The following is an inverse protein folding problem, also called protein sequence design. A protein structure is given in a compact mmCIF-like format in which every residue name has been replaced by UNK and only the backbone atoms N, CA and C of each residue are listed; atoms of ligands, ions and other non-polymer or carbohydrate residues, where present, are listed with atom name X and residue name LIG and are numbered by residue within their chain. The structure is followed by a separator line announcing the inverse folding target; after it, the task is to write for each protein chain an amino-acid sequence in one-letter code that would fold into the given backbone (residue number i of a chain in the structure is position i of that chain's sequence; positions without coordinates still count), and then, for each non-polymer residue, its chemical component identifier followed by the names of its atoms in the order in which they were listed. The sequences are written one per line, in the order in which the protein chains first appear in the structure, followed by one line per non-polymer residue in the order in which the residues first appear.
data_IF_034089137125
#
_entry.id   IF_034089137125
#
_cell.length_a   1.000
_cell.length_b   1.000
_cell.length_c   1.000
_cell.angle_alpha   90.00
_cell.angle_beta   90.00
_cell.angle_gamma   90.00
#
_symmetry.space_group_name_H-M   'P 1'
#
loop_
_entity.id
_entity.type
_entity.pdbx_description
1 polymer ?
#
# COMPACT_ATOMS: atom_id res chain seq x y z
N UNK A 1 -16.44 -16.01 -1.35
CA UNK A 1 -16.20 -14.32 -1.44
C UNK A 1 -15.53 -14.17 -3.02
N UNK A 2 -15.65 -12.44 -2.76
CA UNK A 2 -15.19 -12.22 -4.48
C UNK A 2 -13.48 -11.68 -3.92
N UNK A 3 -12.73 -11.85 -4.75
CA UNK A 3 -11.91 -11.00 -4.42
C UNK A 3 -11.35 -9.60 -3.79
N UNK A 4 -12.45 -8.87 -4.39
CA UNK A 4 -12.96 -7.55 -3.74
C UNK A 4 -13.00 -7.53 -1.93
N UNK A 5 -13.96 -8.46 -1.75
CA UNK A 5 -14.57 -8.60 -0.37
C UNK A 5 -13.55 -9.16 0.52
N UNK A 6 -12.83 -10.05 -0.27
CA UNK A 6 -11.61 -10.86 0.48
C UNK A 6 -10.17 -9.90 0.94
N UNK A 7 -9.93 -8.84 -0.56
CA UNK A 7 -8.94 -7.32 0.32
C UNK A 7 -9.62 -6.82 1.18
N UNK A 8 -10.86 -6.00 1.26
CA UNK A 8 -11.70 -5.05 2.07
C UNK A 8 -11.34 -5.89 3.40
N UNK A 9 -12.00 -7.17 3.37
CA UNK A 9 -11.98 -7.68 4.56
C UNK A 9 -10.78 -7.80 5.52
N UNK A 10 -9.64 -8.55 4.66
CA UNK A 10 -8.17 -8.76 4.80
C UNK A 10 -7.40 -7.37 5.22
N UNK A 11 -7.28 -6.62 4.56
CA UNK A 11 -6.89 -4.98 5.28
C UNK A 11 -7.93 -4.35 6.47
N UNK A 12 -9.23 -4.69 6.99
CA UNK A 12 -9.49 -4.40 8.10
C UNK A 12 -8.93 -5.13 9.31
N UNK A 13 -8.37 -6.05 9.19
CA UNK A 13 -7.80 -6.53 9.88
C UNK A 13 -5.93 -6.99 10.44
N UNK A 14 -5.73 -5.64 9.79
CA UNK A 14 -4.13 -5.87 9.76
C UNK A 14 -3.76 -4.59 10.77
N UNK A 15 -2.70 -5.21 11.98
CA UNK A 15 -2.34 -3.80 13.03
C UNK A 15 -1.20 -4.31 12.96
N UNK A 16 -0.06 -2.27 12.52
CA UNK A 16 1.04 -2.57 13.21
C UNK A 16 1.35 -2.33 15.04
N UNK A 17 2.38 -3.19 15.67
CA UNK A 17 2.56 -2.95 16.43
C UNK A 17 3.77 -2.50 16.72
N UNK A 18 4.53 -1.80 18.14
CA UNK A 18 5.71 -0.67 18.12
C UNK A 18 5.85 -0.33 19.68
N UNK A 19 7.11 -0.50 20.00
CA UNK A 19 7.54 0.16 21.50
C UNK A 19 8.14 0.98 21.09
N UNK A 20 7.96 2.37 21.84
CA UNK A 20 8.77 3.64 21.80
C UNK A 20 8.73 4.49 23.10
N UNK A 21 10.10 4.53 23.68
CA UNK A 21 10.18 4.67 25.26
C UNK A 21 9.39 4.39 26.04
N UNK A 22 9.36 2.59 25.99
CA UNK A 22 8.68 2.28 27.21
C UNK A 22 7.21 2.28 26.92
N UNK A 23 6.66 2.98 25.98
CA UNK A 23 5.67 2.83 25.40
C UNK A 23 5.26 1.71 24.39
N UNK A 24 3.95 1.11 24.29
CA UNK A 24 3.53 -0.12 23.36
C UNK A 24 2.18 0.50 22.50
N UNK A 25 2.14 0.21 21.55
CA UNK A 25 1.38 0.69 20.42
C UNK A 25 0.95 -0.29 19.26
N UNK A 26 -0.68 -0.40 19.66
CA UNK A 26 -0.90 -1.29 18.55
C UNK A 26 -2.06 -0.63 18.22
N UNK A 27 -2.15 -0.54 16.19
CA UNK A 27 -2.50 0.95 15.49
C UNK A 27 -3.00 -0.08 14.69
N UNK A 28 -4.59 0.21 13.92
CA UNK A 28 -4.81 -0.15 12.70
C UNK A 28 -4.04 0.17 11.32
N UNK A 29 -3.13 -0.41 10.96
CA UNK A 29 -2.16 -0.59 9.45
C UNK A 29 -2.89 0.40 8.88
N UNK A 30 -4.23 0.10 8.45
CA UNK A 30 -4.99 0.27 7.28
C UNK A 30 -6.54 0.97 7.85
N UNK A 31 -5.84 2.44 8.32
CA UNK A 31 -7.60 2.95 9.19
C UNK A 31 -8.45 3.19 7.98
N UNK A 32 -8.53 3.28 6.82
CA UNK A 32 -9.47 3.14 5.70
C UNK A 32 -8.98 3.02 4.70
N UNK A 33 -10.13 3.50 3.56
CA UNK A 33 -9.90 3.31 2.15
C UNK A 33 -10.32 4.51 1.51
N UNK A 34 -9.48 5.40 0.76
CA UNK A 34 -9.67 6.45 0.04
C UNK A 34 -9.91 6.23 -1.69
N UNK A 35 -11.18 6.40 -2.11
CA UNK A 35 -10.92 6.32 -3.33
C UNK A 35 -12.03 7.10 -4.84
N UNK A 36 -11.66 6.98 -5.78
CA UNK A 36 -12.66 7.40 -6.92
C UNK A 36 -13.12 6.42 -7.18
N UNK A 37 -14.62 6.26 -7.60
CA UNK A 37 -14.90 4.94 -8.38
C UNK A 37 -14.99 5.35 -10.00
N UNK A 38 -14.97 4.40 -11.33
CA UNK A 38 -15.22 4.38 -12.10
C UNK A 38 -15.10 2.94 -12.65
N UNK A 39 -15.54 2.39 -13.74
CA UNK A 39 -15.66 1.00 -14.37
C UNK A 39 -14.95 0.27 -13.83
N UNK A 40 -13.19 0.38 -13.54
CA UNK A 40 -12.52 -0.29 -13.22
C UNK A 40 -12.75 -0.70 -11.75
N UNK A 41 -12.95 -0.31 -11.07
CA UNK A 41 -13.58 -0.71 -9.54
C UNK A 41 -14.53 -0.59 -8.92
N UNK A 42 -15.63 -0.26 -9.84
CA UNK A 42 -17.48 0.52 -8.97
C UNK A 42 -17.94 -0.88 -8.55
N UNK A 43 -17.61 -1.80 -9.48
CA UNK A 43 -18.11 -3.27 -9.63
C UNK A 43 -17.31 -4.46 -8.22
N UNK A 44 -16.15 -3.98 -8.24
CA UNK A 44 -15.07 -5.14 -7.53
C UNK A 44 -14.80 -4.13 -5.93
N UNK A 45 -13.82 -3.50 -5.94
CA UNK A 45 -13.82 -2.63 -4.70
C UNK A 45 -14.40 -1.96 -4.15
N UNK A 46 -15.16 -0.98 -4.80
CA UNK A 46 -16.56 -0.20 -4.44
C UNK A 46 -17.34 -1.22 -4.04
N UNK A 47 -17.88 -1.94 -4.79
CA UNK A 47 -19.25 -2.85 -4.09
C UNK A 47 -19.01 -3.27 -2.55
N UNK A 48 -17.22 -3.49 -2.50
CA UNK A 48 -16.98 -4.59 -1.87
C UNK A 48 -16.91 -3.52 -0.31
N UNK A 49 -16.45 -1.99 -0.05
CA UNK A 49 -16.82 -1.12 0.43
C UNK A 49 -17.74 -0.55 0.88
N UNK A 50 -18.64 -0.58 -0.31
CA UNK A 50 -20.52 -0.44 0.19
C UNK A 50 -21.09 -1.31 1.09
N UNK A 51 -20.68 -2.87 0.85
CA UNK A 51 -21.40 -4.25 1.72
C UNK A 51 -20.93 -4.17 3.38
N UNK A 52 -19.39 -3.62 3.38
CA UNK A 52 -18.66 -3.59 4.44
C UNK A 52 -19.30 -2.53 5.34
N UNK A 53 -19.38 -1.49 4.28
CA UNK A 53 -19.55 -0.42 5.23
C UNK A 53 -21.70 -0.31 5.51
N UNK A 54 -22.56 -1.05 5.07
CA UNK A 54 -23.64 -1.23 5.35
C UNK A 54 -23.90 -2.48 6.50
N UNK A 55 -22.73 -2.89 6.70
CA UNK A 55 -23.18 -4.11 7.69
C UNK A 55 -22.17 -3.07 9.09
N UNK A 56 -21.16 -2.45 8.83
CA UNK A 56 -20.17 -1.78 10.23
C UNK A 56 -19.62 -0.80 9.36
N UNK A 57 -19.56 1.09 9.28
CA UNK A 57 -18.91 1.81 8.58
C UNK A 57 -17.16 1.36 9.70
N UNK A 58 -17.07 1.03 10.49
CA UNK A 58 -15.89 1.19 11.28
C UNK A 58 -15.13 0.11 10.37
N UNK A 59 -15.24 -0.96 10.17
CA UNK A 59 -14.58 -2.29 9.30
C UNK A 59 -14.27 -1.63 8.31
N UNK A 60 -14.28 -0.36 7.58
CA UNK A 60 -13.60 0.17 6.57
C UNK A 60 -14.08 0.95 6.33
N UNK A 61 -13.21 2.29 6.98
CA UNK A 61 -14.17 3.64 6.35
C UNK A 61 -13.50 4.17 4.92
N UNK A 62 -14.83 4.19 4.02
CA UNK A 62 -13.95 5.02 2.87
C UNK A 62 -14.09 6.42 3.30
N UNK A 63 -13.44 6.83 1.98
CA UNK A 63 -13.11 8.74 2.46
C UNK A 63 -13.35 8.90 0.91
N UNK A 64 -14.49 9.41 0.01
CA UNK A 64 -14.33 9.77 -1.39
C UNK A 64 -13.32 11.21 -1.67
N UNK A 65 -12.61 10.94 -2.49
CA UNK A 65 -11.33 11.58 -3.43
C UNK A 65 -12.05 12.62 -4.00
N UNK A 66 -11.87 13.88 -4.45
CA UNK A 66 -11.89 13.97 -6.01
C UNK A 66 -10.76 14.44 -7.06
N UNK A 67 -9.37 14.07 -6.90
CA UNK A 67 -8.14 13.46 -7.12
C UNK A 67 -7.13 12.45 -6.83
N UNK A 68 -6.90 11.64 -7.91
CA UNK A 68 -6.11 10.62 -7.11
C UNK A 68 -4.95 10.55 -6.10
N UNK A 69 -4.21 11.50 -6.88
CA UNK A 69 -2.91 12.34 -6.52
C UNK A 69 -3.27 13.21 -5.15
N UNK A 70 -4.21 13.65 -4.93
CA UNK A 70 -4.53 14.09 -3.44
C UNK A 70 -4.76 13.29 -2.33
N UNK A 71 -5.19 11.76 -2.91
CA UNK A 71 -5.58 10.92 -1.88
C UNK A 71 -4.17 10.61 -1.67
N UNK A 72 -3.43 10.50 -2.69
CA UNK A 72 -1.79 9.82 -2.51
C UNK A 72 -1.05 10.35 -1.62
N UNK A 73 -0.94 12.10 -1.88
CA UNK A 73 -0.45 12.79 -0.78
C UNK A 73 -1.26 12.37 1.11
N UNK A 74 -2.23 12.70 0.92
CA UNK A 74 -3.11 12.90 2.16
C UNK A 74 -2.42 11.27 2.51
N UNK A 75 -2.39 10.34 2.03
CA UNK A 75 -1.67 8.84 2.43
C UNK A 75 -0.65 9.17 3.05
N UNK A 76 0.26 9.96 2.33
CA UNK A 76 1.77 10.18 2.78
C UNK A 76 1.82 10.93 3.65
N UNK A 77 0.75 12.12 4.05
CA UNK A 77 1.14 13.38 4.90
C UNK A 77 0.18 12.54 6.38
N UNK A 78 -0.62 11.42 6.48
CA UNK A 78 -1.11 10.66 7.19
C UNK A 78 0.04 9.48 8.59
N UNK A 79 1.03 8.98 7.36
CA UNK A 79 2.08 8.37 7.92
C UNK A 79 2.72 8.65 7.93
N UNK A 80 3.27 10.19 7.83
CA UNK A 80 4.54 11.17 8.39
C UNK A 80 3.52 11.40 9.86
N UNK A 81 2.98 11.62 10.06
CA UNK A 81 1.78 12.12 11.11
C UNK A 81 1.96 11.34 12.26
N UNK A 82 1.72 9.55 12.16
CA UNK A 82 1.60 8.40 12.74
C UNK A 82 3.06 7.86 12.65
N UNK A 83 3.50 8.20 12.46
CA UNK A 83 5.37 8.21 12.26
C UNK A 83 5.33 6.17 11.77
N UNK A 84 4.53 6.13 10.68
CA UNK A 84 4.58 5.48 9.78
C UNK A 84 3.93 3.89 10.68
N UNK A 85 3.10 3.89 11.03
CA UNK A 85 2.37 2.90 12.44
C UNK A 85 1.08 3.29 11.53
N UNK A 86 0.48 3.66 10.40
CA UNK A 86 -0.80 4.04 9.74
C UNK A 86 -0.53 4.48 8.58
N UNK A 87 -1.03 4.01 7.56
CA UNK A 87 -1.18 4.54 6.12
C UNK A 87 -2.68 4.09 5.75
N UNK A 88 -3.16 4.93 4.06
CA UNK A 88 -4.27 4.45 3.78
C UNK A 88 -4.01 3.74 2.55
N UNK A 89 -5.11 2.64 2.45
CA UNK A 89 -5.36 1.96 1.00
C UNK A 89 -5.81 3.17 -0.14
N UNK A 90 -5.44 3.08 -1.65
CA UNK A 90 -6.20 4.11 -2.21
C UNK A 90 -7.06 3.30 -3.19
N UNK A 91 -7.70 2.96 -3.79
CA UNK A 91 -8.23 2.55 -5.15
C UNK A 91 -8.78 3.13 -5.86
N UNK A 92 -8.42 3.16 -7.15
CA UNK A 92 -8.92 3.98 -8.49
C UNK A 92 -9.27 3.02 -9.55
N UNK A 93 -10.03 3.38 -10.95
CA UNK A 93 -10.06 2.91 -11.65
C UNK A 93 -8.90 2.98 -12.52
N UNK A 94 -8.97 2.12 -13.90
CA UNK A 94 -8.05 2.01 -14.98
C UNK A 94 -7.80 3.47 -15.22
N UNK A 95 -6.33 3.59 -16.04
CA UNK A 95 -6.10 4.10 -17.48
C UNK A 95 -5.84 6.04 -16.50
N UNK A 96 -6.20 7.14 -16.49
CA UNK A 96 -6.41 8.05 -15.82
C UNK A 96 -6.07 8.12 -15.01
N UNK A 97 -7.40 7.38 -14.14
CA UNK A 97 -7.39 7.35 -12.53
C UNK A 97 -5.86 6.61 -11.82
N UNK A 98 -5.38 5.39 -12.62
CA UNK A 98 -4.28 5.26 -11.69
C UNK A 98 -2.90 5.56 -12.37
N UNK A 99 -2.89 6.62 -13.14
CA UNK A 99 -1.73 7.31 -13.61
C UNK A 99 -1.13 8.22 -12.83
N UNK A 100 -2.70 8.99 -12.29
CA UNK A 100 -2.72 10.25 -11.51
C UNK A 100 -2.11 9.66 -9.70
N UNK A 101 -1.77 8.39 -9.54
CA UNK A 101 -1.45 8.03 -8.65
C UNK A 101 0.39 8.01 -8.70
N UNK A 102 1.17 7.95 -9.90
CA UNK A 102 2.08 8.00 -9.91
C UNK A 102 3.19 8.64 -9.33
N UNK A 103 2.91 9.88 -9.55
CA UNK A 103 3.85 11.31 -8.29
C UNK A 103 3.53 10.92 -6.97
N UNK A 104 2.19 10.61 -6.78
CA UNK A 104 2.13 9.94 -5.21
C UNK A 104 3.21 8.72 -4.77
N UNK A 105 2.94 7.80 -5.65
CA UNK A 105 3.79 6.49 -5.66
C UNK A 105 5.56 7.24 -5.26
N UNK A 106 6.06 7.70 -6.64
CA UNK A 106 7.26 7.86 -6.50
C UNK A 106 7.86 8.96 -5.31
N UNK A 107 6.58 10.06 -4.44
CA UNK A 107 6.68 10.74 -3.44
C UNK A 107 7.05 9.60 -2.43
N UNK A 108 6.18 8.71 -2.49
CA UNK A 108 5.89 7.96 -0.70
C UNK A 108 7.39 6.93 -1.10
N UNK A 109 7.80 6.62 -2.35
CA UNK A 109 9.28 5.76 -2.08
C UNK A 109 10.42 6.30 -2.07
N UNK A 110 10.54 7.10 -2.74
CA UNK A 110 11.41 8.64 -2.59
C UNK A 110 11.74 8.96 -0.67
N UNK A 111 10.23 9.20 0.07
CA UNK A 111 10.73 9.65 1.52
C UNK A 111 11.13 8.27 2.29
N UNK A 112 10.40 7.05 2.18
CA UNK A 112 9.88 5.69 2.67
C UNK A 112 9.13 5.98 3.49
N UNK A 113 8.21 6.36 2.50
CA UNK A 113 6.76 6.65 3.65
C UNK A 113 5.56 5.54 2.98
N UNK A 114 4.94 4.65 3.92
CA UNK A 114 4.35 3.33 3.46
C UNK A 114 2.58 4.21 3.21
N UNK A 115 2.42 3.64 1.88
CA UNK A 115 1.23 3.51 0.84
C UNK A 115 0.60 2.72 0.38
N UNK A 116 -0.23 2.37 0.75
CA UNK A 116 -0.66 1.38 -0.58
C UNK A 116 -1.70 1.74 -1.71
N UNK A 117 -1.29 1.40 -2.65
CA UNK A 117 -2.02 1.68 -3.91
C UNK A 117 -2.98 0.41 -4.99
N UNK A 118 -3.64 0.75 -4.82
CA UNK A 118 -4.98 -0.31 -5.44
C UNK A 118 -5.57 -0.21 -6.96
N UNK A 119 -4.67 0.11 -7.49
CA UNK A 119 -5.25 0.70 -9.00
C UNK A 119 -6.07 -0.55 -9.92
N UNK A 120 -7.09 -0.33 -10.42
CA UNK A 120 -8.00 -1.18 -11.29
C UNK A 120 -6.89 -1.27 -12.48
N UNK A 121 -6.79 -2.61 -13.18
CA UNK A 121 -6.42 -3.34 -14.38
C UNK A 121 -7.14 -3.19 -15.62
N UNK A 122 -6.85 -3.41 -16.74
CA UNK A 122 -7.69 -4.40 -17.96
C UNK A 122 -8.13 -5.61 -17.37
N UNK A 123 -9.27 -6.81 -18.17
CA UNK A 123 -9.85 -7.93 -18.05
C UNK A 123 -8.40 -8.86 -17.62
N UNK A 124 -8.28 -9.86 -16.89
CA UNK A 124 -7.59 -10.54 -16.73
C UNK A 124 -7.53 -11.53 -17.87
N UNK A 125 -8.76 -11.91 -18.62
CA UNK A 125 -9.01 -12.63 -19.71
C UNK A 125 -9.41 -12.47 -20.67
N UNK A 126 -8.90 -11.06 -20.45
CA UNK A 126 -9.32 -10.25 -21.88
C UNK A 126 -10.62 -10.09 -23.14
N UNK A 127 -11.44 -10.46 -21.82
CA UNK A 127 -12.91 -10.90 -22.60
C UNK A 127 -13.50 -9.99 -23.13
N UNK A 128 -13.28 -8.77 -22.59
CA UNK A 128 -13.40 -7.01 -23.18
C UNK A 128 -12.02 -6.10 -23.37
N UNK A 129 -11.60 -6.39 -24.57
CA UNK A 129 -10.21 -5.48 -24.69
C UNK A 129 -10.42 -4.82 -25.91
N UNK A 130 -10.08 -3.40 -26.31
CA UNK A 130 -9.74 -3.10 -24.89
C UNK A 130 -11.15 -2.14 -23.92
N UNK A 131 -10.76 -1.75 -22.92
CA UNK A 131 -11.56 -0.99 -21.85
C UNK A 131 -11.81 0.09 -22.45
N UNK A 132 -12.68 0.52 -21.28
CA UNK A 132 -13.07 1.90 -21.72
C UNK A 132 -11.83 2.75 -20.93
N UNK A 133 -11.15 3.91 -21.37
CA UNK A 133 -9.85 4.71 -20.48
C UNK A 133 -8.76 3.74 -20.72
N UNK A 134 -8.65 2.64 -21.04
CA UNK A 134 -7.40 2.15 -21.40
C UNK A 134 -6.82 3.15 -22.39
N UNK A 135 -5.48 3.08 -22.19
CA UNK A 135 -4.08 3.36 -22.87
C UNK A 135 -4.20 2.50 -23.79
N UNK A 136 -4.30 2.47 -25.29
CA UNK A 136 -4.16 1.44 -25.75
C UNK A 136 -2.81 1.43 -26.83
N UNK A 137 -2.37 -0.27 -26.78
CA UNK A 137 -0.94 -0.40 -27.06
C UNK A 137 -1.27 -1.50 -28.35
N UNK A 138 -1.33 -1.09 -29.36
CA UNK A 138 -1.55 -2.10 -30.47
C UNK A 138 -0.31 -3.61 -30.56
N UNK A 139 0.89 -2.94 -30.33
CA UNK A 139 1.80 -3.82 -29.68
C UNK A 139 1.73 -4.33 -29.01
N UNK A 140 1.33 -4.47 -27.75
CA UNK A 140 1.39 -5.48 -26.66
C UNK A 140 0.21 -5.41 -25.67
N UNK A 141 -0.58 -6.16 -25.92
CA UNK A 141 -1.76 -6.09 -24.95
C UNK A 141 -1.92 -6.69 -23.10
N UNK A 142 -0.53 -6.92 -23.12
CA UNK A 142 -0.38 -6.98 -21.64
C UNK A 142 0.30 -5.57 -21.01
N UNK A 143 0.94 -4.57 -21.68
CA UNK A 143 1.19 -3.32 -21.32
C UNK A 143 0.06 -2.46 -20.79
N UNK A 144 0.49 -2.02 -19.56
CA UNK A 144 -0.97 -0.66 -19.08
C UNK A 144 -0.31 0.11 -18.69
N UNK A 145 -1.12 1.33 -18.27
CA UNK A 145 -0.51 2.48 -17.75
C UNK A 145 0.40 2.01 -16.14
N UNK A 146 -0.81 0.77 -15.66
CA UNK A 146 0.35 0.31 -14.10
C UNK A 146 1.35 0.21 -14.07
N UNK A 147 1.79 -0.61 -15.15
CA UNK A 147 3.28 -1.04 -15.60
C UNK A 147 4.55 0.10 -15.33
N UNK A 148 4.08 1.20 -15.46
CA UNK A 148 4.57 2.14 -14.38
C UNK A 148 4.77 2.74 -13.49
N UNK A 149 4.42 1.96 -12.50
CA UNK A 149 4.69 1.58 -11.04
C UNK A 149 5.74 0.53 -10.89
N UNK A 150 6.23 -0.02 -11.33
CA UNK A 150 7.25 -0.94 -11.17
C UNK A 150 8.42 -0.04 -10.76
N UNK A 151 9.06 1.14 -11.49
CA UNK A 151 9.66 1.38 -10.83
C UNK A 151 9.40 2.73 -10.04
N UNK A 152 8.53 2.87 -9.45
CA UNK A 152 7.86 3.74 -8.52
C UNK A 152 7.79 2.97 -7.42
N UNK A 153 7.29 1.71 -7.04
CA UNK A 153 6.92 1.06 -6.12
C UNK A 153 8.12 0.08 -5.81
N UNK A 154 8.11 -0.10 -4.31
CA UNK A 154 8.90 -0.97 -3.49
C UNK A 154 8.76 -2.20 -3.69
N UNK A 155 6.98 -2.97 -4.12
CA UNK A 155 6.80 -3.74 -4.46
C UNK A 155 5.55 -2.99 -5.86
N UNK A 156 5.38 -4.25 -6.33
CA UNK A 156 4.28 -3.98 -7.76
C UNK A 156 4.36 -5.68 -7.72
N UNK A 157 2.68 -5.93 -7.88
CA UNK A 157 2.14 -7.09 -8.38
C UNK A 157 1.24 -6.79 -8.77
N UNK A 158 0.60 -7.81 -9.79
CA UNK A 158 -0.66 -7.88 -10.65
C UNK A 158 -1.54 -9.52 -10.67
N UNK A 159 -2.46 -9.04 -9.77
CA UNK A 159 -3.56 -10.50 -9.33
C UNK A 159 -4.08 -10.79 -10.61
N UNK A 160 -3.56 -11.29 -11.36
CA UNK A 160 -4.00 -11.69 -12.53
C UNK A 160 -5.25 -13.20 -12.34
N UNK A 161 -5.41 -14.26 -11.11
CA UNK A 161 -5.86 -14.84 -10.86
C UNK A 161 -6.58 -14.81 -9.58
N UNK A 162 -7.61 -15.40 -8.98
CA UNK A 162 -7.67 -15.10 -7.30
C UNK A 162 -6.53 -15.43 -6.42
N UNK A 163 -5.88 -16.58 -6.61
CA UNK A 163 -5.02 -16.99 -5.54
C UNK A 163 -3.42 -15.90 -5.36
N UNK A 164 -3.47 -15.31 -6.38
CA UNK A 164 -2.36 -14.54 -6.76
C UNK A 164 -2.36 -13.90 -5.08
N UNK A 165 -3.58 -13.07 -4.84
CA UNK A 165 -4.17 -12.47 -3.69
C UNK A 165 -3.29 -12.81 -2.26
N UNK A 166 -3.37 -13.88 -2.05
CA UNK A 166 -2.27 -14.31 -0.50
C UNK A 166 -1.15 -13.88 -0.62
N UNK A 167 -0.47 -14.20 -1.83
CA UNK A 167 1.25 -13.68 -1.56
C UNK A 167 1.85 -12.27 -1.95
N UNK A 168 0.65 -11.79 -2.38
CA UNK A 168 0.60 -10.09 -3.51
C UNK A 168 0.29 -9.77 -2.05
N UNK A 169 -0.33 -9.57 -0.98
CA UNK A 169 -1.04 -8.89 -0.63
C UNK A 169 -0.16 -9.06 1.44
N UNK A 170 0.45 -10.72 1.10
CA UNK A 170 1.24 -10.49 2.15
C UNK A 170 2.61 -9.69 2.38
N UNK A 171 3.70 -9.92 1.27
CA UNK A 171 4.57 -9.17 1.12
C UNK A 171 4.47 -7.92 0.37
N UNK A 172 3.01 -7.32 0.48
CA UNK A 172 3.07 -6.14 -0.07
C UNK A 172 2.94 -4.92 1.12
N UNK A 173 2.54 -6.02 2.59
CA UNK A 173 2.35 -5.48 3.55
C UNK A 173 3.55 -5.87 5.01
N UNK A 174 4.18 -6.57 4.32
CA UNK A 174 5.71 -6.96 5.03
C UNK A 174 6.50 -5.37 4.41
N UNK A 175 6.91 -5.26 3.00
CA UNK A 175 7.16 -4.04 2.72
C UNK A 175 7.02 -2.71 3.66
N UNK A 176 5.47 -2.54 3.33
CA UNK A 176 4.96 -1.38 4.16
C UNK A 176 5.60 -1.05 5.40
N UNK A 177 5.71 -2.04 6.02
CA UNK A 177 5.77 -2.10 7.25
C UNK A 177 7.36 -2.21 7.82
N UNK A 178 8.09 -2.39 6.74
CA UNK A 178 9.60 -2.61 7.31
C UNK A 178 10.21 -0.74 6.71
N UNK A 179 10.78 -0.48 7.78
CA UNK A 179 11.73 0.79 7.97
C UNK A 179 12.82 1.22 7.02
N UNK A 180 13.16 -0.02 5.94
CA UNK A 180 14.11 0.23 5.52
C UNK A 180 13.42 0.27 4.16
N UNK A 181 12.84 -0.88 4.01
CA UNK A 181 12.21 -1.13 2.31
C UNK A 181 10.83 -0.47 2.06
N UNK A 182 10.25 0.19 3.23
CA UNK A 182 8.67 0.96 3.28
C UNK A 182 9.04 1.85 1.69
N UNK A 183 7.54 2.04 1.13
CA UNK A 183 7.80 3.39 0.40
C UNK A 183 5.76 3.31 -0.40
N UNK A 184 6.02 3.30 -1.86
CA UNK A 184 4.70 2.68 -1.94
C UNK A 184 4.53 1.32 -2.92
N UNK A 185 3.07 0.60 -2.04
CA UNK A 185 3.03 -0.86 -2.39
C UNK A 185 2.10 -0.92 -3.49
N UNK A 186 2.40 -1.04 -4.67
CA UNK A 186 1.10 -1.45 -5.64
C UNK A 186 0.56 -2.56 -5.89
N UNK A 187 -0.47 -2.94 -5.69
CA UNK A 187 -0.86 -4.50 -5.90
C UNK A 187 -2.50 -4.01 -7.40
N UNK A 188 -1.95 -4.36 -8.71
CA UNK A 188 -3.20 -3.79 -9.20
C UNK A 188 -3.90 -4.90 -9.51
N UNK A 189 -5.44 -4.66 -9.21
CA UNK A 189 -6.52 -5.26 -9.38
C UNK A 189 -7.19 -5.32 -10.94
N UNK A 190 -7.16 -6.73 -12.04
CA UNK A 190 -8.06 -6.53 -13.01
C UNK A 190 -9.27 -6.57 -12.45
N UNK A 191 -10.15 -5.93 -13.47
CA UNK A 191 -11.59 -5.49 -13.44
C UNK A 191 -12.59 -7.08 -13.24
N UNK A 192 -12.55 -7.94 -13.93
CA UNK A 192 -12.56 -9.11 -13.81
C UNK A 192 -12.66 -10.30 -13.14
N UNK A 193 -10.91 -10.13 -12.51
CA UNK A 193 -10.50 -10.64 -11.00
C UNK A 193 -11.26 -10.41 -9.94
N UNK A 194 -11.29 -8.82 -9.80
CA UNK A 194 -12.33 -8.15 -8.40
C UNK A 194 -13.27 -8.85 -8.30
N UNK A 195 -14.18 -9.46 -9.38
CA UNK A 195 -15.40 -9.60 -9.07
C UNK A 195 -15.55 -11.49 -8.65
N UNK A 196 -14.55 -12.29 -9.22
CA UNK A 196 -14.45 -13.44 -9.25
C UNK A 196 -14.71 -14.34 -7.72
N UNK A 197 -15.59 -14.96 -7.72
CA UNK A 197 -15.77 -15.58 -6.16
C UNK A 197 -14.89 -16.54 -6.21
N UNK A 198 -14.16 -16.68 -5.16
CA UNK A 198 -13.29 -17.97 -4.70
C UNK A 198 -13.42 -18.64 -3.17
N UNK A 199 -12.64 -18.85 -2.90
CA UNK A 199 -12.35 -19.99 -1.31
C UNK A 199 -11.40 -19.32 -0.55
N UNK A 200 -11.51 -18.43 0.48
CA UNK A 200 -10.57 -17.81 0.77
C UNK A 200 -10.10 -18.68 2.24
N UNK A 201 -8.75 -18.66 2.61
CA UNK A 201 -8.48 -19.25 3.66
C UNK A 201 -9.06 -18.59 4.82
N UNK A 202 -9.54 -19.52 5.86
CA UNK A 202 -10.06 -18.48 7.34
C UNK A 202 -8.27 -17.80 7.56
N UNK A 203 -7.11 -18.36 7.45
CA UNK A 203 -5.97 -17.66 8.15
C UNK A 203 -5.02 -16.45 7.09
N UNK A 204 -6.15 -16.80 5.80
CA UNK A 204 -5.91 -14.89 5.61
C UNK A 204 -6.45 -14.25 5.78
N UNK A 205 -7.38 -14.23 6.60
CA UNK A 205 -8.62 -13.55 7.20
C UNK A 205 -8.21 -13.16 8.47
N UNK A 206 -7.34 -13.65 9.21
CA UNK A 206 -7.02 -13.91 10.19
C UNK A 206 -6.25 -12.65 10.98
N UNK A 207 -6.92 -11.99 11.81
CA UNK A 207 -5.93 -11.01 12.30
C UNK A 207 -4.53 -10.57 12.54
N UNK A 208 -3.55 -9.48 11.67
CA UNK A 208 -2.52 -10.15 11.82
C UNK A 208 -1.55 -8.74 12.79
N UNK A 209 -0.43 -9.04 13.27
CA UNK A 209 0.30 -8.20 13.68
C UNK A 209 1.37 -8.18 12.99
N UNK A 210 2.01 -6.30 12.66
CA UNK A 210 3.21 -5.91 11.55
C UNK A 210 3.97 -5.38 12.78
N UNK A 211 5.05 -5.88 13.55
CA UNK A 211 6.12 -5.51 14.15
C UNK A 211 6.93 -4.74 13.35
N UNK A 212 6.99 -3.35 13.78
CA UNK A 212 7.80 -2.72 13.13
C UNK A 212 9.32 -2.61 13.49
N UNK A 213 10.26 -2.88 12.75
CA UNK A 213 11.49 -3.90 13.06
C UNK A 213 12.78 -2.17 12.70
N UNK A 214 13.35 -2.32 14.04
CA UNK A 214 14.75 -1.48 14.50
C UNK A 214 15.76 -2.62 14.73
N UNK A 215 16.26 -2.53 13.98
CA UNK A 215 17.94 -3.63 14.39
C UNK A 215 18.92 -2.60 14.58
N UNK A 216 19.31 -3.40 15.84
CA UNK A 216 20.43 -2.17 16.36
C UNK A 216 21.76 -2.68 15.52
N UNK A 217 22.80 -1.55 15.54
CA UNK A 217 23.85 -1.64 14.83
C UNK A 217 25.16 -2.48 15.20
N UNK A 218 26.08 -3.01 15.34
CA UNK A 218 27.08 -3.64 15.67
C UNK A 218 27.59 -2.97 17.08
N UNK A 219 27.98 -3.41 17.54
CA UNK A 219 28.59 -2.69 18.82
C UNK A 219 29.88 -2.39 18.10
N UNK A 220 30.65 -2.96 17.72
CA UNK A 220 31.94 -2.74 16.98
C UNK A 220 31.88 -1.35 16.36
N UNK A 221 30.74 -1.26 15.31
CA UNK A 221 30.26 -0.20 15.06
C UNK A 221 30.33 1.43 14.99
N UNK A 222 29.37 1.20 16.21
CA UNK A 222 28.95 2.26 17.36
C UNK A 222 30.43 2.18 18.13
N UNK A 223 31.00 1.63 18.75
CA UNK A 223 32.37 1.84 19.48
C UNK A 223 33.41 2.82 18.41
N UNK A 224 33.42 2.00 17.22
CA UNK A 224 34.27 3.10 16.66
C UNK A 224 33.85 4.51 15.82
N UNK A 225 32.55 4.61 15.72
CA UNK A 225 31.95 6.08 15.30
C UNK A 225 31.82 6.87 16.65
N UNK A 226 31.55 6.60 17.80
CA UNK A 226 31.88 7.22 18.78
C UNK A 226 33.59 7.94 19.08
N UNK A 227 34.37 7.12 18.70
CA UNK A 227 35.57 7.11 18.93
C UNK A 227 36.52 7.82 18.16
N UNK A 228 35.56 8.13 16.67
CA UNK A 228 36.12 9.24 16.01
C UNK A 228 35.48 10.31 16.29
N UNK A 229 33.91 10.37 16.76
CA UNK A 229 32.75 11.47 16.95
C UNK A 229 34.44 12.06 18.54
N UNK A 230 34.53 11.63 19.15
CA UNK A 230 35.09 12.16 20.29
C UNK A 230 36.57 12.69 19.87
N UNK A 231 37.40 12.33 19.35
CA UNK A 231 38.36 12.59 18.69
C UNK A 231 38.50 13.69 17.62
N UNK A 232 37.44 14.12 17.40
CA UNK A 232 36.68 15.57 16.48
C UNK A 232 37.34 16.75 17.22
N UNK A 233 38.10 17.66 16.39
CA UNK A 233 37.75 19.21 17.41
C UNK A 233 37.08 19.55 16.63
N UNK A 234 36.18 19.51 15.80
CA UNK A 234 34.92 20.32 15.56
C UNK A 234 33.82 19.38 15.00
N UNK A 235 33.43 18.66 15.39
CA UNK A 235 31.89 17.33 14.59
C UNK A 235 30.94 18.22 14.59
N UNK A 236 30.44 17.47 13.64
CA UNK A 236 29.27 18.19 13.01
C UNK A 236 28.36 17.38 12.91
N UNK A 237 26.88 16.89 13.15
CA UNK A 237 26.05 15.47 13.28
C UNK A 237 24.86 16.52 12.48
N UNK A 238 24.62 15.77 11.21
CA UNK A 238 23.66 15.94 10.34
C UNK A 238 22.66 15.12 10.85
N UNK A 239 21.50 15.26 11.50
CA UNK A 239 20.52 14.16 11.64
C UNK A 239 18.89 14.52 10.09
N UNK A 240 19.09 13.16 9.40
CA UNK A 240 18.24 12.86 8.38
C UNK A 240 17.01 13.02 9.32
N UNK A 241 15.71 12.46 8.40
CA UNK A 241 14.36 11.69 8.81
C UNK A 241 14.27 10.56 9.63
N UNK A 242 14.86 10.14 9.05
CA UNK A 242 15.16 8.66 9.13
C UNK A 242 15.21 8.75 11.09
N UNK A 243 15.75 9.69 11.48
CA UNK A 243 15.84 10.00 13.19
C UNK A 243 14.19 9.48 13.52
N UNK A 244 13.93 10.46 12.81
CA UNK A 244 12.18 10.45 13.25
C UNK A 244 11.39 8.97 13.83
N UNK A 245 11.98 7.95 13.28
CA UNK A 245 11.53 6.30 13.14
C UNK A 245 12.59 5.87 13.71
N UNK A 246 13.35 5.81 14.59
CA UNK A 246 14.47 5.17 15.03
C UNK A 246 13.99 5.20 16.39
#
# INVERSE_FOLDING_TARGET
MTVAQAVVEYLSKQYTVDTVGGVDYRERLIPGTFGIFGHGNVAGVGQALKQYQQLDPTIMPYYQGRNEQAQSHQAVGYARHTRRRQTFAISTSIGPGSSNLLTGAALATTNRLPVLLLPSDTFATRAADPVLQQLEQPYAYDITVNDAFRPLSKFFDRVNRPEQLFSAFHHGLRVLTDPAETGSVTISLPQDVQAEAFDVPEEFLAEREWRIRRPDADDDDIARAAAAIRSAKRPLIIAGGGVLYA
#
